data_IF_677626532871
#
_entry.id   IF_677626532871
#
_cell.length_a   1.000
_cell.length_b   1.000
_cell.length_c   1.000
_cell.angle_alpha   90.00
_cell.angle_beta   90.00
_cell.angle_gamma   90.00
#
_symmetry.space_group_name_H-M   'P 1'
#
loop_
_entity.id
_entity.type
_entity.pdbx_description
1 polymer ?
#
# COMPACT_ATOMS: atom_id res chain seq x y z
N UNK A 1 35.09 15.98 -21.91
CA UNK A 1 35.78 14.78 -22.12
C UNK A 1 33.96 13.88 -21.52
N UNK A 2 33.92 13.47 -23.05
CA UNK A 2 32.23 13.01 -23.15
C UNK A 2 32.39 11.36 -23.17
N UNK A 3 32.21 10.83 -22.51
CA UNK A 3 32.26 9.11 -23.00
C UNK A 3 31.38 8.28 -21.40
N UNK A 4 30.09 8.52 -21.44
CA UNK A 4 29.04 7.75 -20.99
C UNK A 4 27.94 7.66 -20.98
N UNK A 5 27.05 8.17 -21.70
CA UNK A 5 25.51 7.75 -21.63
C UNK A 5 24.92 7.12 -23.35
N UNK A 6 25.40 5.94 -22.85
CA UNK A 6 24.61 5.32 -24.02
C UNK A 6 24.39 3.70 -23.92
N UNK A 7 24.15 3.62 -22.55
CA UNK A 7 23.48 2.14 -22.48
C UNK A 7 22.51 2.05 -21.36
N UNK A 8 21.44 3.12 -21.43
CA UNK A 8 19.95 3.18 -20.87
C UNK A 8 18.53 3.01 -21.93
N UNK A 9 19.02 2.09 -23.29
CA UNK A 9 18.09 2.39 -23.91
C UNK A 9 17.96 0.84 -25.02
N UNK A 10 17.99 -0.33 -24.67
CA UNK A 10 17.74 -1.48 -24.85
C UNK A 10 17.23 -2.22 -24.00
N UNK A 11 16.43 -2.05 -23.28
CA UNK A 11 15.65 -3.08 -22.45
C UNK A 11 13.84 -3.19 -22.56
N UNK A 12 13.42 -2.29 -23.61
CA UNK A 12 12.10 -1.90 -23.68
C UNK A 12 11.13 -2.35 -25.21
N UNK A 13 12.15 -3.67 -26.00
CA UNK A 13 11.58 -4.15 -26.74
C UNK A 13 11.62 -5.61 -27.22
N UNK A 14 10.83 -6.41 -26.11
CA UNK A 14 10.15 -7.74 -26.09
C UNK A 14 9.27 -8.38 -25.32
N UNK A 15 8.49 -7.31 -25.29
CA UNK A 15 7.21 -7.80 -24.52
C UNK A 15 6.15 -8.02 -25.96
N UNK A 16 6.09 -9.73 -26.08
CA UNK A 16 5.43 -10.12 -26.93
C UNK A 16 4.55 -10.62 -26.28
N UNK A 17 3.35 -10.54 -26.99
CA UNK A 17 1.81 -10.84 -26.54
C UNK A 17 1.73 -12.46 -26.01
N UNK A 18 1.47 -12.64 -25.02
CA UNK A 18 1.11 -13.70 -24.26
C UNK A 18 -0.33 -13.96 -24.33
N UNK A 19 -1.50 -14.64 -24.41
CA UNK A 19 -2.33 -14.32 -24.14
C UNK A 19 -2.99 -14.30 -23.04
N UNK A 20 -3.06 -13.28 -22.27
CA UNK A 20 -3.11 -13.60 -20.47
C UNK A 20 -4.38 -14.02 -20.19
N UNK A 21 -4.30 -14.66 -19.60
CA UNK A 21 -5.35 -14.88 -17.98
C UNK A 21 -5.43 -13.84 -17.41
N UNK A 22 -6.57 -12.15 -17.30
CA UNK A 22 -6.10 -11.41 -16.52
C UNK A 22 -6.67 -11.91 -15.04
N UNK A 23 -5.26 -11.41 -14.11
CA UNK A 23 -5.62 -12.02 -12.42
C UNK A 23 -7.36 -10.84 -12.43
N UNK A 24 -8.15 -11.50 -11.74
CA UNK A 24 -9.15 -10.89 -11.53
C UNK A 24 -9.03 -9.34 -11.03
N UNK A 25 -9.99 -8.56 -11.40
CA UNK A 25 -10.16 -7.49 -10.70
C UNK A 25 -10.09 -7.48 -9.18
N UNK A 26 -9.35 -6.88 -8.23
CA UNK A 26 -9.56 -6.69 -6.83
C UNK A 26 -8.93 -5.20 -6.56
N UNK A 27 -9.46 -4.58 -5.11
CA UNK A 27 -9.25 -3.16 -5.00
C UNK A 27 -8.29 -3.68 -4.08
N UNK A 28 -7.10 -2.70 -3.88
CA UNK A 28 -6.09 -2.65 -3.03
C UNK A 28 -5.85 -2.15 -1.79
N UNK A 29 -7.33 -1.43 -1.16
CA UNK A 29 -7.81 -1.59 -0.17
C UNK A 29 -8.61 -2.52 0.57
N UNK A 30 -8.55 -2.25 2.18
CA UNK A 30 -7.30 -2.00 3.00
C UNK A 30 -5.95 -2.39 3.40
N UNK A 31 -5.86 -3.67 3.03
CA UNK A 31 -4.46 -3.98 3.21
C UNK A 31 -3.30 -3.28 2.67
N UNK A 32 -2.08 -3.33 4.24
CA UNK A 32 -1.07 -3.27 3.90
C UNK A 32 -0.25 -3.58 3.12
N UNK A 33 -0.59 -4.88 2.46
CA UNK A 33 0.07 -5.57 1.54
C UNK A 33 -0.42 -4.95 0.19
N UNK A 34 0.12 -5.71 -1.15
CA UNK A 34 -0.69 -5.13 -2.26
C UNK A 34 -1.71 -6.32 -2.96
N UNK A 35 -2.92 -6.34 -3.40
CA UNK A 35 -3.47 -7.14 -4.09
C UNK A 35 -3.04 -7.82 -5.43
N UNK A 36 -3.25 -9.01 -6.06
CA UNK A 36 -2.73 -9.13 -7.29
C UNK A 36 -3.43 -8.69 -8.52
N UNK A 37 -4.46 -8.30 -8.21
CA UNK A 37 -5.91 -8.17 -8.96
C UNK A 37 -5.17 -7.08 -9.91
N UNK A 38 -5.80 -6.71 -11.51
CA UNK A 38 -5.54 -5.45 -12.54
C UNK A 38 -6.77 -5.10 -13.01
N UNK A 39 -6.99 -3.53 -12.71
CA UNK A 39 -7.91 -3.02 -13.18
C UNK A 39 -7.90 -3.12 -14.78
N UNK A 40 -9.11 -3.37 -15.17
CA UNK A 40 -9.61 -4.04 -16.97
C UNK A 40 -9.00 -2.28 -17.54
N UNK A 41 -8.89 -2.86 -18.79
CA UNK A 41 -8.75 -2.20 -19.88
C UNK A 41 -9.97 -0.82 -20.34
N UNK A 42 -9.86 0.01 -20.10
CA UNK A 42 -11.14 1.26 -20.06
C UNK A 42 -12.06 1.93 -18.51
N UNK A 43 -11.35 0.61 -17.69
CA UNK A 43 -11.86 0.90 -16.18
C UNK A 43 -11.58 1.79 -15.52
N UNK A 44 -11.82 2.70 -14.82
CA UNK A 44 -10.98 3.60 -13.42
C UNK A 44 -11.72 3.32 -12.06
N UNK A 45 -10.60 2.30 -11.06
CA UNK A 45 -10.88 2.51 -9.98
C UNK A 45 -10.35 3.05 -8.87
N UNK A 46 -11.47 3.76 -7.92
CA UNK A 46 -11.11 5.03 -7.33
C UNK A 46 -10.85 3.66 -6.08
N UNK A 47 -10.10 4.57 -5.13
CA UNK A 47 -10.16 3.64 -3.73
C UNK A 47 -9.59 5.01 -2.99
N UNK A 48 -10.31 5.53 -1.84
CA UNK A 48 -10.14 6.75 -1.12
C UNK A 48 -10.50 6.09 0.61
N UNK A 49 -9.70 6.46 1.60
CA UNK A 49 -9.40 6.26 2.81
C UNK A 49 -10.42 7.76 3.46
N UNK A 50 -11.19 7.32 4.53
CA UNK A 50 -12.44 7.92 5.35
C UNK A 50 -12.64 8.22 6.27
N UNK A 51 -11.87 8.70 7.06
CA UNK A 51 -10.37 8.80 6.75
C UNK A 51 -9.64 7.59 7.40
N UNK A 52 -8.44 7.96 7.15
CA UNK A 52 -7.21 6.49 7.78
C UNK A 52 -6.94 7.23 8.89
N UNK A 53 -6.21 6.81 10.46
CA UNK A 53 -5.87 7.59 11.16
C UNK A 53 -4.64 6.73 11.96
N UNK A 54 -4.03 7.36 12.10
CA UNK A 54 -2.96 6.72 12.90
C UNK A 54 -2.55 7.50 14.56
N UNK A 55 -2.39 6.43 15.65
CA UNK A 55 -1.66 7.11 16.99
C UNK A 55 -0.30 6.45 17.38
N UNK A 56 0.08 7.45 17.69
CA UNK A 56 1.62 7.08 18.70
C UNK A 56 1.61 7.92 19.64
N UNK A 57 2.23 7.35 20.42
CA UNK A 57 2.65 7.08 22.06
C UNK A 57 3.84 6.96 21.97
N UNK A 58 5.38 7.89 22.70
CA UNK A 58 6.49 7.81 22.84
C UNK A 58 6.88 8.32 24.25
N UNK A 59 7.84 7.47 24.59
CA UNK A 59 8.48 8.32 26.15
C UNK A 59 9.60 8.59 25.59
N UNK A 60 9.68 9.83 25.75
CA UNK A 60 10.60 10.95 25.57
C UNK A 60 11.36 11.91 26.71
N UNK A 61 12.73 11.59 27.13
CA UNK A 61 13.37 12.26 28.68
C UNK A 61 12.23 11.84 29.68
N UNK A 62 11.64 11.08 29.79
CA UNK A 62 10.32 11.26 31.00
C UNK A 62 8.97 11.17 31.00
N UNK A 63 8.62 11.84 29.76
CA UNK A 63 7.13 12.69 29.56
C UNK A 63 6.95 11.68 27.90
N UNK A 64 5.49 11.77 28.12
CA UNK A 64 4.85 11.04 27.30
C UNK A 64 4.33 11.94 25.92
N UNK A 65 4.89 11.62 24.28
CA UNK A 65 4.51 12.20 23.53
C UNK A 65 4.02 11.54 22.71
N UNK A 66 2.91 12.39 22.14
CA UNK A 66 1.13 11.81 21.79
C UNK A 66 1.41 12.69 20.47
N UNK A 67 1.34 11.58 19.11
CA UNK A 67 1.01 12.02 18.10
C UNK A 67 -0.36 11.49 17.55
N UNK A 68 -1.41 12.07 16.95
CA UNK A 68 -2.90 11.33 16.59
C UNK A 68 -2.59 12.20 14.87
N UNK A 69 -2.47 11.08 13.94
CA UNK A 69 -2.68 11.53 12.32
C UNK A 69 -3.52 11.27 11.83
N UNK A 70 -4.72 11.91 11.19
CA UNK A 70 -5.96 11.64 10.27
C UNK A 70 -5.43 12.33 9.17
N UNK A 71 -5.34 11.46 7.96
CA UNK A 71 -5.16 11.78 7.10
C UNK A 71 -6.57 11.01 5.73
N UNK A 72 -6.90 11.68 4.59
CA UNK A 72 -7.49 11.09 3.49
C UNK A 72 -7.11 10.75 2.29
N UNK A 73 -6.07 9.33 2.72
CA UNK A 73 -5.22 9.27 1.15
C UNK A 73 -6.67 8.44 -0.23
N UNK A 74 -5.44 8.60 -1.55
CA UNK A 74 -6.65 8.36 -2.31
C UNK A 74 -5.72 7.46 -3.77
N UNK A 75 -6.60 6.56 -4.18
CA UNK A 75 -5.73 5.96 -4.79
C UNK A 75 -6.41 5.64 -6.01
N UNK A 76 -5.84 6.07 -7.56
CA UNK A 76 -6.49 6.12 -8.65
C UNK A 76 -5.79 4.82 -9.64
N UNK A 77 -6.66 4.14 -9.95
CA UNK A 77 -6.38 2.54 -10.54
C UNK A 77 -6.76 2.56 -12.16
N UNK A 78 -5.91 2.50 -13.41
CA UNK A 78 -6.80 2.31 -14.89
C UNK A 78 -5.55 1.09 -15.30
N UNK A 79 -6.83 0.53 -16.06
CA UNK A 79 -5.91 -0.69 -17.21
C UNK A 79 -5.31 0.27 -18.53
N UNK A 80 -3.90 -0.12 -18.68
CA UNK A 80 -3.35 0.32 -19.68
C UNK A 80 -3.53 -0.79 -20.90
N UNK A 81 -3.44 -1.66 -20.26
CA UNK A 81 -3.27 -3.06 -21.34
C UNK A 81 -3.21 -3.96 -20.75
N UNK A 82 -3.46 -5.48 -21.21
CA UNK A 82 -3.86 -6.76 -20.83
C UNK A 82 -2.95 -7.20 -19.37
N UNK A 83 -3.20 -7.02 -18.10
CA UNK A 83 -2.57 -7.68 -17.47
C UNK A 83 -1.46 -5.90 -16.82
N UNK A 84 -1.69 -4.96 -17.25
CA UNK A 84 -0.91 -3.84 -17.12
C UNK A 84 -2.04 -2.58 -16.82
N UNK A 85 -1.57 -1.74 -15.40
CA UNK A 85 -2.20 -0.91 -15.39
C UNK A 85 -1.38 0.18 -14.10
N UNK A 86 -1.31 1.61 -14.36
CA UNK A 86 -1.30 2.72 -14.28
C UNK A 86 -1.51 2.61 -12.93
N UNK A 87 -1.00 3.22 -11.62
CA UNK A 87 -1.20 3.65 -10.61
C UNK A 87 -0.94 5.60 -10.55
N UNK A 88 -1.96 6.04 -9.65
CA UNK A 88 -1.37 7.16 -9.26
C UNK A 88 -2.27 7.61 -7.74
N UNK A 89 -1.31 7.78 -7.03
CA UNK A 89 -1.51 7.52 -5.52
C UNK A 89 -1.42 9.17 -5.21
N UNK A 90 -2.01 9.25 -3.90
CA UNK A 90 -2.01 10.44 -3.08
C UNK A 90 -2.21 10.59 -1.45
N UNK A 91 -1.62 10.57 -0.81
CA UNK A 91 -1.68 10.71 0.72
C UNK A 91 -2.66 11.65 1.74
N UNK A 92 -2.88 12.91 0.30
CA UNK A 92 -4.21 13.69 0.86
C UNK A 92 -4.10 14.49 1.33
N UNK A 93 -4.98 15.38 2.11
CA UNK A 93 -4.88 16.06 3.08
C UNK A 93 -4.58 15.59 4.10
N UNK A 94 -3.58 16.05 5.35
CA UNK A 94 -3.05 15.58 6.55
C UNK A 94 -3.78 16.47 7.82
N UNK A 95 -3.89 15.97 8.75
CA UNK A 95 -3.83 16.53 10.36
C UNK A 95 -3.50 16.13 11.09
N UNK A 96 -2.30 16.75 11.80
CA UNK A 96 -1.66 16.23 12.80
C UNK A 96 -1.42 16.92 14.11
N UNK A 97 -2.01 15.92 15.36
CA UNK A 97 -1.63 16.78 16.79
C UNK A 97 -0.79 15.86 17.39
N UNK A 98 0.13 17.23 17.71
CA UNK A 98 1.17 16.56 18.72
C UNK A 98 1.13 17.13 20.00
N UNK A 99 1.39 16.50 21.27
CA UNK A 99 0.89 16.90 22.55
C UNK A 99 2.60 15.99 23.00
N UNK A 100 3.12 17.05 23.92
CA UNK A 100 4.28 16.71 24.82
C UNK A 100 4.49 17.78 25.96
N UNK A 101 4.32 16.96 27.45
CA UNK A 101 4.48 17.54 28.60
C UNK A 101 3.25 18.25 28.80
N UNK A 102 2.40 18.05 28.34
CA UNK A 102 1.15 19.07 28.25
C UNK A 102 0.83 20.68 27.15
N UNK A 103 2.34 20.72 26.39
CA UNK A 103 1.54 21.25 24.98
C UNK A 103 1.10 20.78 23.64
N UNK A 104 0.24 21.09 23.37
CA UNK A 104 -0.47 20.59 22.05
C UNK A 104 -0.03 21.65 21.18
N UNK A 105 0.53 20.63 19.67
CA UNK A 105 0.39 21.66 18.55
C UNK A 105 -0.21 21.12 17.22
N UNK A 106 -0.44 21.84 16.81
CA UNK A 106 -1.65 21.08 15.64
C UNK A 106 -1.00 21.74 14.36
N UNK A 107 -0.79 20.76 13.34
CA UNK A 107 -0.52 21.23 11.73
C UNK A 107 -1.57 20.53 10.74
N UNK A 108 -1.30 20.96 10.04
CA UNK A 108 -2.22 20.46 8.73
C UNK A 108 -1.34 20.76 7.26
N UNK A 109 -1.82 20.01 6.02
CA UNK A 109 -0.86 19.86 4.91
C UNK A 109 -1.40 18.75 4.21
N UNK A 110 -0.42 18.73 3.00
CA UNK A 110 -1.24 17.67 2.10
C UNK A 110 0.22 16.95 2.45
N UNK A 111 0.12 15.67 2.13
CA UNK A 111 1.17 14.30 2.07
C UNK A 111 1.17 14.37 0.23
N UNK A 112 2.40 13.15 -0.21
CA UNK A 112 3.15 13.15 -1.43
C UNK A 112 2.08 12.31 -2.43
N UNK A 113 2.31 12.86 -3.39
CA UNK A 113 2.14 11.66 -4.48
C UNK A 113 2.90 10.69 -4.85
N UNK A 114 2.19 10.16 -5.42
CA UNK A 114 2.96 8.60 -6.33
C UNK A 114 2.29 8.05 -7.56
N UNK A 115 3.27 7.53 -8.49
CA UNK A 115 3.18 7.09 -10.09
C UNK A 115 3.23 5.87 -9.64
N UNK A 116 2.72 4.96 -10.57
CA UNK A 116 3.04 2.94 -9.97
C UNK A 116 2.61 2.70 -11.59
N UNK A 117 3.14 1.12 -11.76
CA UNK A 117 2.83 0.42 -12.93
C UNK A 117 3.00 -0.86 -12.27
N UNK A 118 1.81 -1.38 -12.45
CA UNK A 118 1.12 -2.79 -11.62
C UNK A 118 1.30 -3.42 -12.98
N UNK A 119 2.22 -4.65 -13.11
CA UNK A 119 2.05 -5.88 -14.02
C UNK A 119 1.57 -7.03 -13.28
N UNK A 120 0.31 -8.14 -14.00
CA UNK A 120 0.54 -9.04 -13.72
C UNK A 120 0.95 -10.26 -14.51
N UNK A 121 1.98 -11.04 -13.24
CA UNK A 121 2.53 -12.08 -13.91
C UNK A 121 1.77 -13.61 -14.05
N UNK A 122 1.58 -14.11 -15.15
CA UNK A 122 1.08 -15.35 -15.71
C UNK A 122 1.90 -16.42 -15.09
N UNK A 123 1.33 -16.88 -14.15
CA UNK A 123 2.23 -18.10 -13.28
C UNK A 123 1.61 -19.46 -13.98
N UNK A 124 0.71 -19.40 -14.91
CA UNK A 124 0.12 -20.89 -15.66
C UNK A 124 -0.85 -21.78 -14.78
N UNK A 125 -1.34 -21.77 -13.25
CA UNK A 125 -2.22 -22.00 -12.01
C UNK A 125 -3.00 -21.05 -12.15
N UNK A 126 -4.92 -21.46 -11.84
CA UNK A 126 -5.40 -20.75 -12.06
C UNK A 126 -5.92 -20.05 -10.41
N UNK A 127 -5.05 -21.11 -9.55
CA UNK A 127 -5.09 -20.55 -8.09
C UNK A 127 -3.78 -19.82 -7.71
N UNK A 128 -3.21 -19.61 -8.29
CA UNK A 128 -1.73 -19.06 -7.88
C UNK A 128 -1.55 -17.78 -8.50
N UNK A 129 -1.73 -17.20 -7.73
CA UNK A 129 -1.59 -15.31 -8.86
C UNK A 129 -0.45 -14.41 -8.07
N UNK A 130 0.13 -13.84 -9.30
CA UNK A 130 1.46 -12.94 -9.08
C UNK A 130 1.37 -11.38 -10.02
N UNK A 131 1.94 -10.38 -8.77
CA UNK A 131 1.72 -9.27 -9.84
C UNK A 131 3.14 -8.49 -8.91
N UNK A 132 3.50 -7.56 -10.00
CA UNK A 132 4.71 -6.75 -9.64
C UNK A 132 4.38 -5.30 -10.10
N UNK A 133 4.90 -4.33 -8.82
CA UNK A 133 4.54 -2.64 -8.70
C UNK A 133 5.91 -2.21 -8.30
N UNK A 134 6.11 -1.25 -10.08
CA UNK A 134 7.26 -0.25 -9.42
C UNK A 134 6.59 1.20 -9.23
N UNK A 135 7.09 1.68 -8.30
CA UNK A 135 6.15 2.61 -7.84
C UNK A 135 7.71 4.09 -7.72
N UNK A 136 7.03 4.91 -7.79
CA UNK A 136 8.04 6.31 -7.57
C UNK A 136 6.43 7.31 -6.50
N UNK A 137 7.58 7.33 -5.00
CA UNK A 137 6.54 8.56 -4.34
C UNK A 137 7.33 9.79 -4.51
N UNK A 138 6.82 10.75 -4.91
CA UNK A 138 7.28 12.04 -5.09
C UNK A 138 7.78 12.99 -3.85
N UNK A 139 8.04 13.53 -3.58
CA UNK A 139 8.02 14.41 -2.07
C UNK A 139 7.57 15.69 -2.35
N UNK A 140 5.97 16.11 -2.77
CA UNK A 140 5.00 16.90 -3.29
C UNK A 140 4.35 17.63 -1.71
N UNK A 141 4.56 16.68 -1.11
CA UNK A 141 3.62 17.84 0.12
C UNK A 141 4.50 18.52 0.88
N UNK A 142 3.87 18.93 1.98
CA UNK A 142 4.12 20.05 2.51
C UNK A 142 5.41 19.53 3.42
N UNK A 143 6.03 20.59 4.51
CA UNK A 143 7.74 19.90 4.57
C UNK A 143 7.08 19.32 6.15
N UNK A 144 6.25 19.06 6.44
CA UNK A 144 5.69 18.35 7.84
C UNK A 144 5.11 16.83 7.30
N UNK A 145 4.79 16.88 6.02
CA UNK A 145 3.99 15.59 5.63
C UNK A 145 4.67 15.06 4.75
N UNK A 146 5.97 15.43 4.11
CA UNK A 146 6.32 14.87 3.00
C UNK A 146 7.98 13.98 3.34
N UNK A 147 7.99 12.82 2.36
CA UNK A 147 9.46 12.14 2.46
C UNK A 147 10.16 12.84 2.65
N UNK A 148 10.44 14.24 2.11
CA UNK A 148 11.67 14.84 1.79
C UNK A 148 12.58 14.57 0.61
N UNK A 149 13.23 13.35 0.25
CA UNK A 149 13.20 12.99 -0.94
C UNK A 149 12.66 11.81 -1.51
N UNK A 150 12.54 11.89 -2.68
CA UNK A 150 11.61 10.59 -3.51
C UNK A 150 12.23 9.49 -3.35
N UNK A 151 10.73 8.52 -3.06
CA UNK A 151 11.13 7.27 -2.72
C UNK A 151 10.72 6.26 -3.88
N UNK A 152 11.72 5.23 -4.20
CA UNK A 152 11.50 4.37 -5.51
C UNK A 152 11.22 3.18 -5.05
N UNK A 153 9.83 2.28 -5.51
CA UNK A 153 10.00 0.77 -4.89
C UNK A 153 9.58 -0.05 -6.06
N UNK A 154 9.80 -1.53 -5.54
CA UNK A 154 9.76 -2.66 -6.21
C UNK A 154 8.46 -3.60 -5.51
N UNK A 155 7.62 -3.41 -5.64
CA UNK A 155 6.87 -4.48 -4.74
C UNK A 155 6.46 -5.73 -5.56
N UNK A 156 6.67 -7.27 -5.20
CA UNK A 156 5.83 -8.29 -5.72
C UNK A 156 4.94 -8.76 -4.66
N UNK A 157 4.03 -9.11 -5.27
CA UNK A 157 2.32 -9.66 -3.72
C UNK A 157 2.04 -11.06 -5.08
N UNK A 158 1.91 -12.18 -4.30
CA UNK A 158 2.12 -13.59 -5.02
C UNK A 158 0.65 -14.01 -3.83
N UNK A 159 -0.56 -14.61 -4.49
CA UNK A 159 -1.69 -15.50 -4.15
C UNK A 159 -2.09 -16.34 -4.06
N UNK A 160 -2.24 -17.25 -3.34
CA UNK A 160 -2.82 -18.42 -3.50
C UNK A 160 -3.98 -18.56 -2.77
N UNK A 161 -5.04 -18.95 -3.73
CA UNK A 161 -6.49 -19.55 -3.50
C UNK A 161 -6.48 -21.04 -3.11
N UNK A 162 -6.69 -21.13 -1.43
CA UNK A 162 -6.94 -22.62 -1.16
C UNK A 162 -8.41 -23.04 -1.34
N UNK A 163 -9.42 -22.27 -1.28
CA UNK A 163 -10.56 -22.50 -1.59
C UNK A 163 -11.19 -20.88 -1.39
N UNK A 164 -12.66 -21.25 -2.24
CA UNK A 164 -13.82 -20.02 -2.35
C UNK A 164 -13.66 -19.10 -0.86
N UNK A 165 -13.26 -19.75 0.31
CA UNK A 165 -13.46 -19.40 1.37
C UNK A 165 -12.11 -18.98 2.17
N UNK A 166 -10.97 -19.21 1.43
CA UNK A 166 -9.57 -18.79 2.38
C UNK A 166 -8.74 -19.05 1.19
N UNK A 167 -7.80 -17.88 1.57
CA UNK A 167 -6.63 -17.35 0.96
C UNK A 167 -5.79 -17.36 1.59
N UNK A 168 -4.53 -17.07 0.80
CA UNK A 168 -3.33 -16.49 1.71
C UNK A 168 -2.38 -15.63 0.15
N UNK A 169 -1.41 -14.51 0.84
CA UNK A 169 -0.94 -13.84 0.50
C UNK A 169 0.39 -13.22 0.61
N UNK A 170 1.45 -12.89 0.02
CA UNK A 170 2.68 -12.34 0.61
C UNK A 170 2.73 -11.34 -0.23
N UNK A 171 3.40 -10.41 0.25
CA UNK A 171 3.47 -9.01 -0.35
C UNK A 171 5.11 -8.58 0.39
N UNK A 172 5.84 -8.71 -1.33
CA UNK A 172 7.23 -7.91 -0.43
C UNK A 172 7.29 -7.07 -1.15
N UNK A 173 7.89 -5.68 -0.46
CA UNK A 173 8.20 -4.15 -1.26
C UNK A 173 9.73 -4.05 -0.64
N UNK A 174 10.87 -3.67 -1.41
CA UNK A 174 11.92 -3.17 -1.44
C UNK A 174 11.96 -1.65 -2.23
N UNK A 175 11.94 -0.91 -1.28
CA UNK A 175 12.44 0.61 -0.89
C UNK A 175 13.76 0.93 -0.92
N UNK A 176 14.10 2.40 -1.40
CA UNK A 176 15.26 3.28 -1.74
C UNK A 176 14.60 4.75 -2.27
N UNK A 177 15.76 5.33 -1.09
CA UNK A 177 15.44 6.70 -0.68
C UNK A 177 16.77 7.55 -0.30
N UNK A 178 17.47 7.80 -1.33
CA UNK A 178 18.47 8.97 -0.69
C UNK A 178 19.76 7.80 -0.36
N UNK A 179 19.82 6.99 -1.09
CA UNK A 179 21.18 6.04 -0.48
C UNK A 179 20.22 4.85 0.44
N UNK A 180 19.58 5.26 1.10
CA UNK A 180 19.18 4.39 2.21
C UNK A 180 17.73 3.41 1.47
N UNK A 181 17.56 1.50 2.17
CA UNK A 181 16.79 0.95 1.92
C UNK A 181 16.29 0.17 3.13
N UNK A 182 15.17 -0.30 2.60
CA UNK A 182 13.86 -0.69 3.18
C UNK A 182 13.02 -1.97 2.76
N UNK A 183 12.67 -2.66 3.37
CA UNK A 183 12.21 -4.21 3.06
C UNK A 183 10.87 -4.41 3.75
N UNK A 184 10.02 -4.62 3.37
CA UNK A 184 8.88 -4.94 3.93
C UNK A 184 8.04 -6.35 3.39
N UNK A 185 7.88 -6.78 4.25
CA UNK A 185 6.92 -8.46 3.83
C UNK A 185 5.57 -8.06 4.82
N UNK A 186 4.47 -8.67 3.96
CA UNK A 186 3.32 -8.82 5.00
C UNK A 186 2.74 -9.98 4.37
N UNK A 187 3.03 -11.14 5.07
CA UNK A 187 2.02 -12.15 5.01
C UNK A 187 0.89 -11.87 5.35
N UNK A 188 -0.60 -12.25 4.61
CA UNK A 188 -2.01 -11.86 4.57
C UNK A 188 -2.58 -13.63 4.87
N UNK A 189 -3.11 -13.16 5.17
CA UNK A 189 -4.93 -14.66 5.41
C UNK A 189 -5.88 -13.82 4.88
N UNK A 190 -6.63 -13.93 3.98
CA UNK A 190 -7.83 -13.73 3.71
C UNK A 190 -9.10 -14.88 3.83
N UNK A 191 -10.06 -14.36 4.43
CA UNK A 191 -11.41 -15.62 4.27
C UNK A 191 -12.44 -14.66 4.54
N UNK A 192 -13.52 -15.37 4.29
CA UNK A 192 -14.89 -15.25 3.80
C UNK A 192 -15.66 -15.66 4.88
N UNK A 193 -16.37 -14.42 5.34
CA UNK A 193 -16.98 -14.26 6.89
C UNK A 193 -18.45 -14.52 6.48
N UNK A 194 -19.58 -13.99 5.59
CA UNK A 194 -21.08 -14.65 5.47
C UNK A 194 -21.25 -14.16 4.22
N UNK A 195 -21.79 -14.37 3.22
CA UNK A 195 -22.16 -13.27 2.27
C UNK A 195 -21.32 -12.57 1.48
N UNK A 196 -21.35 -10.76 1.29
CA UNK A 196 -20.51 -10.32 0.72
C UNK A 196 -19.68 -9.93 1.88
N UNK A 197 -19.68 -10.57 2.80
CA UNK A 197 -18.65 -9.98 4.30
C UNK A 197 -17.47 -10.97 3.95
N UNK A 198 -16.15 -10.43 4.03
CA UNK A 198 -14.44 -11.00 4.03
C UNK A 198 -13.96 -10.28 5.18
N UNK A 199 -12.78 -10.74 5.53
CA UNK A 199 -11.95 -10.52 5.98
C UNK A 199 -10.65 -10.75 6.18
N UNK A 200 -9.71 -10.10 6.52
CA UNK A 200 -7.85 -10.47 6.51
C UNK A 200 -7.68 -10.51 7.66
N UNK A 201 -6.34 -11.01 8.01
CA UNK A 201 -5.44 -10.53 9.01
C UNK A 201 -3.93 -10.94 8.34
N UNK A 202 -3.01 -9.86 8.84
CA UNK A 202 -1.93 -9.85 8.17
C UNK A 202 -0.98 -9.67 9.29
N UNK A 203 0.18 -9.80 9.21
CA UNK A 203 1.31 -9.94 10.06
C UNK A 203 2.34 -8.65 8.98
N UNK A 204 2.74 -7.85 9.81
CA UNK A 204 3.98 -6.99 8.82
C UNK A 204 5.09 -6.93 9.96
N UNK A 205 6.08 -7.31 8.80
CA UNK A 205 7.53 -7.21 9.14
C UNK A 205 8.25 -5.93 8.03
N UNK A 206 8.88 -5.22 9.54
CA UNK A 206 10.28 -3.90 8.16
C UNK A 206 10.92 -4.04 8.36
N UNK A 207 12.46 -3.95 7.43
CA UNK A 207 13.59 -3.54 8.18
C UNK A 207 14.03 -2.45 7.20
N UNK A 208 14.67 -1.33 7.87
CA UNK A 208 15.04 -0.27 7.40
C UNK A 208 16.72 -0.66 7.26
N UNK A 209 17.36 0.26 7.01
CA UNK A 209 18.98 0.71 7.48
C UNK A 209 18.98 0.88 8.47
N UNK A 210 20.04 0.67 9.08
CA UNK A 210 20.62 1.37 10.30
C UNK A 210 19.47 1.41 11.65
N UNK A 211 18.16 0.98 11.02
CA UNK A 211 17.10 0.84 12.32
C UNK A 211 16.99 -0.82 12.84
N UNK A 212 16.21 -1.00 13.94
CA UNK A 212 16.20 -1.82 14.41
C UNK A 212 14.64 -2.93 13.67
N UNK A 213 14.48 -3.95 13.88
CA UNK A 213 13.26 -4.69 12.70
C UNK A 213 11.78 -4.01 13.64
N UNK A 214 11.00 -3.94 12.66
CA UNK A 214 9.37 -3.08 13.18
C UNK A 214 8.56 -4.41 12.64
N UNK A 215 7.58 -4.93 13.61
CA UNK A 215 6.76 -5.65 13.75
C UNK A 215 5.17 -5.01 13.44
N UNK A 216 4.32 -5.60 13.01
CA UNK A 216 3.22 -5.25 13.10
C UNK A 216 1.81 -6.01 12.65
N UNK A 217 0.72 -6.06 13.28
CA UNK A 217 -0.39 -7.14 12.83
C UNK A 217 -1.60 -6.02 12.54
N UNK A 218 -2.32 -6.65 11.51
CA UNK A 218 -3.81 -5.63 10.79
C UNK A 218 -4.55 -6.78 10.71
N UNK A 219 -5.35 -6.51 10.59
CA UNK A 219 -6.84 -7.31 10.37
C UNK A 219 -7.65 -6.01 10.32
N UNK A 220 -9.05 -6.49 8.99
CA UNK A 220 -9.96 -5.70 9.15
C UNK A 220 -11.17 -6.59 8.27
N UNK A 221 -12.14 -5.86 7.85
CA UNK A 221 -13.53 -6.66 7.24
C UNK A 221 -13.41 -5.50 5.66
N UNK A 222 -13.90 -6.17 4.89
CA UNK A 222 -14.48 -6.14 3.73
C UNK A 222 -15.80 -5.98 3.41
N UNK A 223 -16.96 -5.29 3.05
CA UNK A 223 -18.30 -5.24 2.73
C UNK A 223 -17.83 -5.16 0.85
N UNK A 224 -18.34 -6.61 0.04
CA UNK A 224 -18.51 -5.74 -1.34
C UNK A 224 -20.12 -5.33 -1.45
N UNK A 225 -20.54 -4.40 -1.23
CA UNK A 225 -22.04 -3.95 -1.81
C UNK A 225 -21.79 -4.30 -3.21
N UNK A 226 -21.34 -4.80 -4.57
CA UNK A 226 -21.50 -5.43 -5.52
C UNK A 226 -20.32 -5.54 -6.10
N UNK A 227 -19.89 -6.47 -7.57
CA UNK A 227 -19.04 -6.17 -7.64
C UNK A 227 -17.94 -5.42 -8.39
N UNK A 228 -18.40 -3.82 -8.45
CA UNK A 228 -17.49 -2.32 -8.79
C UNK A 228 -17.69 -1.56 -7.04
N UNK A 229 -18.06 -1.89 -5.81
CA UNK A 229 -17.90 -0.96 -4.96
C UNK A 229 -17.79 -2.12 -4.05
N UNK A 230 -17.11 -1.31 -2.67
CA UNK A 230 -16.64 -2.37 -1.78
C UNK A 230 -16.40 -0.67 -0.65
N UNK A 231 -16.91 -1.03 0.52
CA UNK A 231 -16.59 -0.70 1.70
C UNK A 231 -15.26 -1.20 2.71
N UNK A 232 -14.35 -0.70 3.15
CA UNK A 232 -13.90 -1.59 3.83
C UNK A 232 -13.52 -0.60 5.60
N UNK A 233 -12.90 -1.71 6.89
CA UNK A 233 -12.30 -0.98 7.80
C UNK A 233 -11.36 -2.11 8.22
N UNK A 234 -10.51 -0.87 8.80
CA UNK A 234 -9.00 -1.77 9.69
C UNK A 234 -8.58 -1.12 10.76
N UNK A 235 -8.00 -1.99 11.22
CA UNK A 235 -6.97 -1.58 12.38
C UNK A 235 -5.76 -2.07 12.59
N UNK A 236 -4.72 -2.04 12.80
CA UNK A 236 -2.97 -2.26 13.08
C UNK A 236 -2.39 -1.66 14.47
N UNK A 237 -1.74 -2.54 15.20
CA UNK A 237 -0.80 -2.99 15.67
C UNK A 237 0.75 -2.61 15.88
N UNK A 238 1.63 -1.54 16.05
CA UNK A 238 2.62 -1.94 16.08
C UNK A 238 3.09 -3.01 17.21
N UNK A 239 4.18 -3.69 17.04
CA UNK A 239 4.05 -4.88 17.77
C UNK A 239 5.56 -4.70 19.02
N UNK A 240 6.36 -3.76 18.46
CA UNK A 240 7.75 -3.87 18.93
C UNK A 240 8.16 -2.20 19.45
N UNK A 241 9.11 -1.51 19.98
CA UNK A 241 9.35 -0.46 20.34
C UNK A 241 9.12 0.10 21.76
N UNK A 242 9.48 0.93 22.19
CA UNK A 242 9.47 1.64 23.44
C UNK A 242 7.83 2.33 23.52
N UNK A 243 7.30 2.47 22.85
CA UNK A 243 6.03 3.30 22.32
C UNK A 243 4.66 2.02 22.14
N UNK A 244 3.81 2.93 21.64
CA UNK A 244 2.51 2.52 21.46
C UNK A 244 2.00 3.78 20.12
N UNK A 245 1.83 2.34 18.88
CA UNK A 245 1.28 2.92 18.13
C UNK A 245 0.22 1.72 17.19
N UNK A 246 -0.93 2.21 17.03
CA UNK A 246 -1.89 2.13 16.36
C UNK A 246 -2.35 2.79 15.09
N UNK A 247 -3.10 2.08 14.00
CA UNK A 247 -3.51 2.54 12.95
C UNK A 247 -4.74 2.17 12.83
N UNK A 248 -5.49 2.72 12.01
CA UNK A 248 -6.74 1.90 11.83
C UNK A 248 -7.82 3.28 10.06
N UNK A 249 -9.09 2.52 9.89
CA UNK A 249 -9.69 3.69 8.96
C UNK A 249 -10.74 2.76 8.48
N UNK A 250 -11.67 3.71 7.90
CA UNK A 250 -12.51 3.44 6.57
C UNK A 250 -12.25 4.30 5.31
N UNK A 251 -12.73 2.73 4.84
CA UNK A 251 -12.65 3.37 3.24
C UNK A 251 -13.60 2.35 2.46
N UNK A 252 -13.92 3.40 0.88
CA UNK A 252 -14.38 3.23 0.00
C UNK A 252 -13.80 3.09 -1.13
N UNK A 253 -14.11 2.23 -2.11
CA UNK A 253 -13.49 2.02 -3.83
C UNK A 253 -14.65 1.29 -4.55
N UNK A 254 -14.61 2.03 -5.54
CA UNK A 254 -15.42 1.80 -6.69
C UNK A 254 -14.84 1.96 -8.22
N UNK A 255 -15.37 0.87 -8.78
CA UNK A 255 -14.95 0.87 -10.43
C UNK A 255 -15.59 1.36 -11.55
N UNK A 256 -15.60 2.21 -12.31
CA UNK A 256 -16.30 2.88 -12.95
C UNK A 256 -15.79 2.37 -14.82
#
# INVERSE_FOLDING_TARGET
>A
MMKTLQTLGFIAASMMVSTTFAADFSFDRPWAGMGTGITPVGHLAWEQGLPSVSYQQDNVAGAKDKTLTLNADMLLRTGLADGLELQLGWQGPVWQQYKHAGTKKETNGLGDVSIGLKKAINLKDDRLTMALLAEAIIATGNDEFTAHDDIYSLTSAVAYEFSDLIGTSITMRYEAQNSDWAVTAVPTLDYKIAGKLSGFSEFIYRKAESQDYEYGLGTGLVYAINDRAQLDASVGVDLNGSGKSYNGGFGVSVLF
#
